data_IF_553866007184
#
_entry.id   IF_553866007184
#
_cell.length_a   1.000
_cell.length_b   1.000
_cell.length_c   1.000
_cell.angle_alpha   90.00
_cell.angle_beta   90.00
_cell.angle_gamma   90.00
#
_symmetry.space_group_name_H-M   'P 1'
#
loop_
_entity.id
_entity.type
_entity.pdbx_description
1 polymer ?
#
# COMPACT_ATOMS: atom_id res chain seq x y z
N UNK A 1 32.89 -24.58 -12.92
CA UNK A 1 31.62 -25.01 -13.05
C UNK A 1 30.67 -24.42 -11.87
N UNK A 2 30.07 -23.59 -11.24
CA UNK A 2 29.51 -23.07 -10.20
C UNK A 2 28.34 -22.62 -10.26
N UNK A 3 27.22 -23.75 -11.18
CA UNK A 3 25.87 -22.91 -11.02
C UNK A 3 25.10 -23.17 -10.08
N UNK A 4 25.46 -24.16 -9.00
CA UNK A 4 24.79 -24.67 -7.68
C UNK A 4 24.22 -24.02 -6.45
N UNK A 5 25.24 -22.84 -6.45
CA UNK A 5 25.73 -21.99 -5.34
C UNK A 5 24.50 -20.57 -5.53
N UNK A 6 24.09 -20.51 -6.85
CA UNK A 6 23.14 -19.28 -7.27
C UNK A 6 21.68 -19.61 -6.72
N UNK A 7 21.52 -21.08 -7.07
CA UNK A 7 19.98 -21.51 -6.72
C UNK A 7 19.65 -21.99 -6.06
N UNK A 8 20.41 -22.06 -4.50
CA UNK A 8 20.49 -22.02 -3.15
C UNK A 8 19.67 -21.37 -2.32
N UNK A 9 20.54 -20.20 -2.82
CA UNK A 9 20.30 -18.72 -2.61
C UNK A 9 19.13 -18.34 -2.67
N UNK A 10 18.95 -18.10 -4.00
CA UNK A 10 17.90 -17.96 -4.60
C UNK A 10 16.51 -18.43 -4.00
N UNK A 11 16.30 -20.09 -3.53
CA UNK A 11 16.20 -20.94 -2.75
C UNK A 11 15.09 -20.58 -1.75
N UNK A 12 16.19 -19.94 -0.94
CA UNK A 12 16.27 -20.09 0.26
C UNK A 12 15.57 -18.99 0.68
N UNK A 13 15.76 -17.68 0.06
CA UNK A 13 15.21 -16.60 -0.12
C UNK A 13 13.78 -16.54 -0.23
N UNK A 14 13.50 -17.53 -1.19
CA UNK A 14 11.97 -17.76 -2.05
C UNK A 14 11.16 -18.27 -0.55
N UNK A 15 12.05 -19.18 0.05
CA UNK A 15 11.29 -20.22 1.67
C UNK A 15 11.39 -18.69 3.08
N UNK A 16 12.35 -18.41 2.81
CA UNK A 16 12.31 -16.34 4.18
C UNK A 16 10.92 -16.05 3.92
N UNK A 17 10.89 -15.72 2.62
CA UNK A 17 9.61 -14.53 1.80
C UNK A 17 8.51 -15.18 1.92
N UNK A 18 8.35 -16.36 2.37
CA UNK A 18 6.98 -17.11 2.44
C UNK A 18 6.52 -16.90 3.77
N UNK A 19 6.83 -17.19 5.07
CA UNK A 19 7.41 -16.33 6.07
C UNK A 19 7.51 -15.38 6.91
N UNK A 20 8.36 -14.22 6.12
CA UNK A 20 8.40 -12.76 6.42
C UNK A 20 8.37 -12.41 5.28
N UNK A 21 7.18 -12.02 4.85
CA UNK A 21 6.71 -11.51 2.97
C UNK A 21 7.75 -9.70 2.90
N UNK A 22 8.33 -9.16 4.42
CA UNK A 22 9.06 -7.68 3.98
C UNK A 22 10.88 -8.74 4.05
N UNK A 23 10.64 -9.79 4.04
CA UNK A 23 12.26 -9.80 4.28
C UNK A 23 13.08 -10.26 2.56
N UNK A 24 12.09 -10.12 1.37
CA UNK A 24 12.61 -10.42 -0.11
C UNK A 24 13.35 -9.06 -0.37
N UNK A 25 14.80 -9.91 -0.30
CA UNK A 25 15.94 -9.13 -0.96
C UNK A 25 15.79 -8.57 -2.30
N UNK A 26 15.84 -7.34 -2.30
CA UNK A 26 15.38 -6.43 -3.86
C UNK A 26 16.82 -6.61 -4.27
N UNK A 27 16.27 -6.82 -5.96
CA UNK A 27 17.78 -7.41 -6.95
C UNK A 27 18.10 -6.42 -7.61
N UNK A 28 17.48 -5.33 -7.45
CA UNK A 28 18.10 -3.73 -8.17
C UNK A 28 18.73 -2.87 -7.76
N UNK A 29 19.40 -1.76 -8.50
CA UNK A 29 20.27 -0.84 -7.36
C UNK A 29 19.95 0.37 -7.94
N UNK A 30 18.54 0.90 -7.86
CA UNK A 30 18.08 2.19 -7.92
C UNK A 30 18.11 2.47 -6.83
N UNK A 31 19.01 3.77 -6.82
CA UNK A 31 19.31 4.47 -5.01
C UNK A 31 20.02 3.66 -4.10
N UNK A 32 20.68 3.10 -4.60
CA UNK A 32 21.66 1.85 -3.49
C UNK A 32 20.46 1.15 -2.67
N UNK A 33 19.18 0.97 -3.79
CA UNK A 33 18.32 -0.04 -2.97
C UNK A 33 18.64 -1.39 -3.00
N UNK A 34 19.61 -2.31 -3.93
CA UNK A 34 20.04 -3.26 -3.97
C UNK A 34 20.54 -4.21 -2.66
N UNK A 35 19.98 -5.45 -2.42
CA UNK A 35 20.67 -6.15 -1.48
C UNK A 35 19.75 -5.74 0.26
N UNK A 36 18.68 -4.79 -0.37
CA UNK A 36 18.20 -4.29 1.08
C UNK A 36 16.62 -5.30 0.90
N UNK A 37 15.89 -5.32 2.22
CA UNK A 37 15.00 -6.11 2.25
C UNK A 37 13.91 -4.80 1.86
N UNK A 38 12.61 -5.67 1.48
CA UNK A 38 11.45 -4.95 0.83
C UNK A 38 11.12 -4.05 1.92
N UNK A 39 10.57 -4.31 2.80
CA UNK A 39 10.08 -3.53 4.64
C UNK A 39 11.02 -2.38 4.71
N UNK A 40 11.86 -2.32 4.26
CA UNK A 40 12.99 -1.07 4.37
C UNK A 40 12.92 0.07 3.44
N UNK A 41 12.05 -0.06 1.93
CA UNK A 41 11.46 0.82 0.84
C UNK A 41 10.60 1.52 0.90
N UNK A 42 11.38 2.29 1.06
CA UNK A 42 9.81 3.98 0.39
C UNK A 42 8.57 3.07 -0.02
N UNK A 43 7.19 3.41 0.45
CA UNK A 43 6.36 2.79 -0.64
C UNK A 43 5.91 3.10 -1.85
N UNK A 44 6.89 4.90 -2.00
CA UNK A 44 6.76 5.52 -3.40
C UNK A 44 8.01 4.93 -4.52
N UNK A 45 8.84 3.80 -4.07
CA UNK A 45 9.65 3.24 -4.41
C UNK A 45 9.03 1.67 -4.92
N UNK A 46 8.38 1.01 -4.05
CA UNK A 46 7.70 -0.37 -4.04
C UNK A 46 6.99 0.06 -5.07
N UNK A 47 5.99 1.37 -5.58
CA UNK A 47 5.29 1.56 -6.30
C UNK A 47 5.72 2.00 -7.69
N UNK A 48 7.21 2.35 -7.98
CA UNK A 48 7.71 2.82 -9.04
C UNK A 48 8.49 1.16 -9.48
N UNK A 49 8.65 0.24 -8.64
CA UNK A 49 9.14 -0.56 -8.84
C UNK A 49 8.67 -2.01 -9.86
N UNK A 50 6.94 -1.81 -9.54
CA UNK A 50 5.77 -2.77 -9.58
C UNK A 50 5.10 -2.08 -10.73
N UNK A 51 5.35 -0.30 -11.41
CA UNK A 51 5.04 0.11 -12.58
C UNK A 51 4.89 -1.05 -13.89
N UNK A 52 3.85 -1.17 -14.67
CA UNK A 52 3.94 -1.72 -16.00
C UNK A 52 5.22 -1.19 -16.83
N UNK A 53 5.27 -0.12 -17.16
CA UNK A 53 6.68 0.38 -17.43
C UNK A 53 8.36 -0.41 -17.02
N UNK A 54 8.19 -1.06 -16.29
CA UNK A 54 9.39 -2.21 -15.79
C UNK A 54 9.33 -3.51 -16.18
N UNK A 55 8.27 -3.68 -16.97
CA UNK A 55 7.82 -5.19 -17.15
C UNK A 55 8.94 -5.71 -17.80
N UNK A 56 9.74 -5.04 -18.46
CA UNK A 56 11.74 -5.11 -19.34
C UNK A 56 12.04 -5.73 -18.99
N UNK A 57 12.14 -5.78 -17.17
CA UNK A 57 13.32 -5.84 -16.29
C UNK A 57 13.10 -7.54 -15.87
N UNK A 58 14.10 -8.50 -16.29
CA UNK A 58 14.14 -9.54 -15.41
C UNK A 58 13.70 -9.61 -14.29
N UNK A 59 13.50 -8.94 -12.90
CA UNK A 59 13.55 -9.14 -11.87
C UNK A 59 11.29 -8.14 -11.97
N UNK A 60 11.21 -7.80 -12.69
CA UNK A 60 9.88 -7.20 -12.58
C UNK A 60 9.24 -8.26 -11.92
N UNK A 61 8.52 -9.97 -12.41
CA UNK A 61 7.56 -10.56 -11.95
C UNK A 61 7.67 -10.75 -10.42
N UNK A 62 9.03 -10.97 -10.27
CA UNK A 62 8.98 -11.70 -9.46
C UNK A 62 9.15 -10.87 -8.30
N UNK A 63 9.62 -9.53 -8.07
CA UNK A 63 9.58 -8.23 -7.41
C UNK A 63 8.09 -7.66 -7.18
N UNK A 64 7.28 -7.91 -8.17
CA UNK A 64 5.68 -7.15 -8.60
C UNK A 64 5.22 -8.71 -7.66
N UNK A 65 5.08 -10.04 -7.52
CA UNK A 65 4.59 -10.99 -6.48
C UNK A 65 5.09 -10.40 -5.09
N UNK A 66 6.19 -10.57 -4.91
CA UNK A 66 6.88 -10.15 -3.33
C UNK A 66 6.14 -9.20 -2.57
N UNK A 67 5.83 -7.72 -3.43
CA UNK A 67 5.49 -6.78 -3.14
C UNK A 67 3.83 -7.21 -2.96
N UNK A 68 3.38 -7.74 -3.84
CA UNK A 68 1.95 -8.09 -3.57
C UNK A 68 1.82 -8.85 -1.92
N UNK A 69 2.22 -9.89 -1.72
CA UNK A 69 2.20 -10.73 -0.42
C UNK A 69 2.40 -9.90 0.47
N UNK A 70 3.72 -9.06 0.26
CA UNK A 70 3.69 -8.20 1.50
C UNK A 70 2.87 -7.15 1.92
N UNK A 71 2.19 -6.41 0.66
CA UNK A 71 1.37 -5.22 1.07
C UNK A 71 -0.02 -6.24 1.59
N UNK A 72 -0.35 -7.95 1.01
CA UNK A 72 -1.40 -8.46 1.97
C UNK A 72 -1.08 -8.57 3.20
N UNK A 73 0.41 -9.26 3.10
CA UNK A 73 0.61 -9.38 5.04
C UNK A 73 0.18 -7.98 5.55
N UNK A 74 0.51 -7.02 5.42
CA UNK A 74 0.49 -5.44 5.24
C UNK A 74 -0.88 -5.58 6.37
N UNK A 75 -1.55 -5.62 5.16
CA UNK A 75 -3.51 -5.59 5.38
C UNK A 75 -3.33 -6.49 6.39
N UNK A 76 -3.34 -8.12 6.94
CA UNK A 76 -3.87 -8.65 7.63
C UNK A 76 -3.01 -8.35 9.25
N UNK A 77 -1.65 -7.58 9.08
CA UNK A 77 -1.34 -7.67 10.17
C UNK A 77 -1.52 -6.16 11.05
N UNK A 78 -1.00 -5.06 10.14
CA UNK A 78 -1.51 -3.87 10.77
C UNK A 78 -3.02 -3.54 11.56
N UNK A 79 -3.17 -2.69 12.64
CA UNK A 79 -4.44 -2.35 13.13
C UNK A 79 -5.42 -1.41 11.55
N UNK A 80 -6.55 -1.96 11.96
CA UNK A 80 -7.30 -0.95 10.72
C UNK A 80 -7.36 0.51 11.42
N UNK A 81 -6.76 1.35 10.43
CA UNK A 81 -6.44 2.63 10.58
C UNK A 81 -4.41 3.03 10.66
N UNK A 82 -3.60 2.00 10.38
CA UNK A 82 -2.75 2.41 10.31
C UNK A 82 -2.28 2.63 9.09
N UNK A 83 -2.96 1.92 8.32
CA UNK A 83 -2.46 2.04 6.37
C UNK A 83 -2.20 3.67 6.28
N UNK A 84 -1.00 3.89 5.81
CA UNK A 84 -0.20 5.10 5.98
C UNK A 84 -0.75 6.02 4.62
N UNK A 85 -1.39 7.11 4.31
CA UNK A 85 -1.85 7.61 3.34
C UNK A 85 -0.68 8.08 2.62
N UNK A 86 -1.04 7.44 1.14
CA UNK A 86 0.15 7.47 -0.13
C UNK A 86 0.06 8.59 -0.99
N UNK A 87 -0.33 10.02 -0.52
CA UNK A 87 0.14 11.20 -1.54
C UNK A 87 -0.63 12.11 -0.33
N UNK A 88 -0.18 13.07 -1.33
CA UNK A 88 -0.48 14.82 -0.39
C UNK A 88 0.44 15.26 0.83
N UNK A 89 0.05 16.40 1.24
CA UNK A 89 0.38 16.79 2.32
C UNK A 89 0.71 15.83 3.86
N UNK A 90 0.03 14.83 3.53
CA UNK A 90 0.12 13.70 4.63
C UNK A 90 0.20 12.74 4.26
N UNK A 91 0.99 12.42 3.30
CA UNK A 91 2.03 10.94 2.64
C UNK A 91 2.97 10.77 4.07
N UNK A 92 2.37 9.62 3.80
CA UNK A 92 3.29 8.47 5.53
C UNK A 92 2.29 8.38 7.06
N UNK A 93 1.30 9.63 7.18
CA UNK A 93 0.96 9.30 8.20
C UNK A 93 -0.11 8.77 8.24
N UNK A 94 -0.88 7.99 9.46
CA UNK A 94 -1.81 6.93 9.51
C UNK A 94 -3.18 7.38 8.99
N UNK A 95 -4.22 6.35 8.57
CA UNK A 95 -5.57 6.53 7.80
C UNK A 95 -6.23 7.19 9.13
N UNK A 96 -5.85 6.43 10.35
CA UNK A 96 -6.76 7.18 11.81
C UNK A 96 -5.99 8.47 12.31
N UNK A 97 -5.10 9.07 11.93
CA UNK A 97 -4.55 10.34 12.09
C UNK A 97 -4.79 11.67 11.67
N UNK A 98 -5.85 10.88 10.72
CA UNK A 98 -5.68 11.76 9.37
C UNK A 98 -7.72 12.50 9.36
N UNK A 99 -7.71 13.81 8.57
CA UNK A 99 -8.92 14.28 8.65
C UNK A 99 -10.21 13.22 7.89
N UNK A 100 -11.20 13.34 8.77
CA UNK A 100 -12.56 12.43 7.91
C UNK A 100 -12.55 12.90 6.45
N UNK A 101 -12.74 14.25 6.19
CA UNK A 101 -12.75 14.84 5.16
C UNK A 101 -11.70 14.47 3.91
N UNK A 102 -10.54 13.96 4.21
CA UNK A 102 -9.29 13.18 3.55
C UNK A 102 -9.85 12.36 3.14
N UNK A 103 -10.22 11.46 3.96
CA UNK A 103 -10.45 9.85 3.46
C UNK A 103 -11.73 9.69 2.32
N UNK A 104 -13.08 10.56 2.71
CA UNK A 104 -13.77 10.81 1.70
C UNK A 104 -13.51 11.14 0.61
N UNK A 105 -12.69 12.22 0.51
CA UNK A 105 -12.58 12.65 -1.00
C UNK A 105 -11.71 11.78 -1.46
N UNK A 106 -10.49 10.91 -0.91
CA UNK A 106 -9.58 9.72 -1.78
C UNK A 106 -10.62 8.80 -2.50
N UNK A 107 -11.34 8.38 -1.54
CA UNK A 107 -12.75 7.06 -2.03
C UNK A 107 -13.25 7.78 -3.48
N UNK A 108 -13.06 8.72 -3.28
CA UNK A 108 -14.20 9.77 -4.84
C UNK A 108 -13.80 9.18 -6.18
N UNK A 109 -14.50 8.30 -6.74
CA UNK A 109 -14.29 7.93 -8.22
C UNK A 109 -13.50 9.20 -9.34
N UNK A 110 -13.56 10.40 -8.60
CA UNK A 110 -12.68 10.81 -9.38
C UNK A 110 -11.30 10.77 -9.79
N UNK A 111 -10.71 9.98 -7.96
CA UNK A 111 -9.20 9.56 -7.75
C UNK A 111 -8.96 7.93 -8.22
N UNK A 112 -10.27 7.41 -9.09
CA UNK A 112 -9.79 6.10 -9.01
C UNK A 112 -9.00 5.64 -10.43
N UNK A 113 -8.44 6.92 -11.30
CA UNK A 113 -6.86 6.70 -11.70
C UNK A 113 -5.69 6.55 -11.29
N UNK A 114 -5.92 7.02 -10.04
CA UNK A 114 -5.14 6.96 -9.02
C UNK A 114 -4.22 5.60 -8.31
N UNK A 115 -2.91 5.43 -8.86
CA UNK A 115 -2.37 4.42 -8.59
C UNK A 115 -2.53 3.61 -7.15
N UNK A 116 -2.59 4.62 -6.38
CA UNK A 116 -3.02 4.29 -4.40
C UNK A 116 -4.56 4.00 -4.26
N UNK A 117 -5.35 4.25 -5.09
CA UNK A 117 -6.76 4.29 -5.14
C UNK A 117 -7.36 2.98 -5.03
N UNK A 118 -7.23 1.90 -5.43
CA UNK A 118 -7.36 0.41 -5.21
C UNK A 118 -7.35 0.29 -3.90
N UNK A 119 -6.15 0.17 -3.10
CA UNK A 119 -5.44 -0.24 -1.90
C UNK A 119 -6.12 0.59 -0.77
N UNK A 120 -6.37 1.56 -0.87
CA UNK A 120 -6.62 3.13 -0.32
C UNK A 120 -8.45 2.69 0.33
N UNK A 121 -8.94 2.19 -0.71
CA UNK A 121 -10.46 1.72 -0.68
C UNK A 121 -10.51 0.81 0.10
N UNK A 122 -10.05 -0.49 -0.18
CA UNK A 122 -10.03 -1.38 0.78
C UNK A 122 -9.47 -1.30 2.00
N UNK A 123 -8.56 -0.09 2.24
CA UNK A 123 -8.39 0.17 3.66
C UNK A 123 -9.07 0.79 4.67
N UNK A 124 -9.86 1.46 3.88
CA UNK A 124 -10.62 2.93 4.54
C UNK A 124 -11.83 1.79 4.63
N UNK A 125 -12.23 0.89 4.11
CA UNK A 125 -13.71 0.13 4.09
C UNK A 125 -13.27 -0.72 5.33
N UNK A 126 -11.83 -1.41 5.80
CA UNK A 126 -11.68 -2.02 6.84
C UNK A 126 -11.66 -1.27 8.45
N UNK A 127 -11.02 -0.05 7.87
CA UNK A 127 -11.14 1.00 9.00
C UNK A 127 -12.34 1.56 9.47
N UNK A 128 -13.86 1.57 8.55
CA UNK A 128 -14.98 1.92 8.78
C UNK A 128 -15.67 0.92 9.57
N UNK A 129 -15.55 -0.29 9.08
CA UNK A 129 -16.10 -1.36 9.64
C UNK A 129 -15.16 -1.56 11.15
N UNK A 130 -14.43 -1.50 11.45
CA UNK A 130 -13.53 -1.40 12.43
C UNK A 130 -14.45 -0.52 13.43
N UNK A 131 -14.56 0.76 12.79
CA UNK A 131 -15.02 1.89 13.47
C UNK A 131 -16.22 1.63 14.42
N UNK A 132 -17.33 0.52 12.87
CA UNK A 132 -18.78 0.31 13.29
C UNK A 132 -18.67 -0.58 14.33
N UNK A 133 -17.82 -1.66 14.65
CA UNK A 133 -18.46 -2.89 15.55
C UNK A 133 -17.38 -1.64 16.95
N UNK A 134 -16.73 -0.52 16.96
CA UNK A 134 -16.08 -0.34 18.54
C UNK A 134 -16.78 0.78 18.80
N UNK A 135 -17.42 1.68 17.94
CA UNK A 135 -17.97 3.34 18.42
C UNK A 135 -19.08 2.50 19.17
N UNK A 136 -19.94 3.34 20.21
CA UNK A 136 -21.00 3.31 20.58
C UNK A 136 -22.13 3.53 19.56
N UNK A 137 -23.44 2.48 20.32
CA UNK A 137 -24.63 3.12 19.25
C UNK A 137 -24.77 4.31 19.26
N UNK A 138 -25.36 4.81 17.88
CA UNK A 138 -25.42 6.02 17.23
C UNK A 138 -24.49 7.05 17.42
N UNK A 139 -23.35 6.85 17.32
CA UNK A 139 -21.55 7.50 16.35
C UNK A 139 -21.20 6.85 15.00
N UNK A 140 -22.50 6.30 14.41
CA UNK A 140 -22.63 5.65 12.64
C UNK A 140 -23.32 5.65 11.82
N UNK A 141 -23.51 6.07 10.87
CA UNK A 141 -22.30 6.75 9.86
C UNK A 141 -23.10 7.60 9.54
N UNK A 142 -21.93 9.12 9.20
CA UNK A 142 -22.40 10.43 8.42
C UNK A 142 -23.01 9.65 7.04
N UNK A 143 -23.71 10.22 6.57
CA UNK A 143 -24.24 9.85 5.36
C UNK A 143 -23.45 9.80 3.83
N UNK A 144 -23.34 8.08 3.39
CA UNK A 144 -22.55 7.85 2.28
C UNK A 144 -23.63 8.82 0.98
N UNK A 145 -24.17 9.48 1.29
CA UNK A 145 -25.23 10.18 0.48
C UNK A 145 -25.11 11.87 0.04
N UNK A 146 -24.98 12.52 1.49
CA UNK A 146 -24.84 13.46 1.36
C UNK A 146 -23.92 14.20 0.61
N UNK A 147 -22.62 13.78 0.62
CA UNK A 147 -21.81 13.94 -0.02
C UNK A 147 -21.09 13.87 -1.41
N UNK A 148 -21.93 12.88 -2.24
CA UNK A 148 -21.79 12.56 -3.34
C UNK A 148 -21.68 13.54 -4.40
N UNK A 149 -22.85 14.93 -4.06
CA UNK A 149 -23.08 15.64 -4.74
C UNK A 149 -22.34 17.22 -4.23
N UNK A 150 -22.08 16.89 -3.28
CA UNK A 150 -21.21 18.35 -2.62
C UNK A 150 -20.17 18.68 -3.37
N UNK A 151 -20.18 20.07 -3.94
CA UNK A 151 -18.93 20.55 -4.52
C UNK A 151 -18.32 20.99 -3.70
N UNK A 152 -17.12 20.42 -4.09
CA UNK A 152 -15.67 20.46 -3.40
C UNK A 152 -15.87 22.13 -2.95
N UNK A 153 -15.57 22.28 -1.40
CA UNK A 153 -15.54 23.89 -1.05
C UNK A 153 -14.20 24.27 -0.93
N UNK A 154 -13.47 24.64 -1.47
CA UNK A 154 -11.87 24.91 -1.91
C UNK A 154 -11.56 24.87 -3.14
N UNK A 155 -12.06 24.75 -4.18
CA UNK A 155 -11.83 25.53 -5.61
C UNK A 155 -11.11 27.28 -4.94
N UNK A 156 -9.83 27.31 -4.89
CA UNK A 156 -9.52 29.15 -4.44
C UNK A 156 -8.25 28.64 -5.45
N UNK A 157 -7.92 30.15 -5.48
CA UNK A 157 -6.99 29.77 -7.26
C UNK A 157 -5.43 30.03 -7.19
#
# INVERSE_FOLDING_TARGET
MDATLNDSTANADIETAQNDPGAYIVPFAVDGQRGKRLDSLPDSYRAWAVNELRSDNSWYEAFKEANTRYDEWLFQTREPGEYPIPFGKYEGQRLDAVPDSLRYWAIHSRCAFAWWYPSFVRENERYEEHLAATRPPGMFPFPWGEYENLPLVGSAP
#
